data_IF_806785408431
#
_entry.id   IF_806785408431
#
_cell.length_a   1.000
_cell.length_b   1.000
_cell.length_c   1.000
_cell.angle_alpha   90.00
_cell.angle_beta   90.00
_cell.angle_gamma   90.00
#
_symmetry.space_group_name_H-M   'P 1'
#
loop_
_entity.id
_entity.type
_entity.pdbx_description
1 polymer ?
#
# COMPACT_ATOMS: atom_id res chain seq x y z
N UNK A 1 -29.18 67.70 -39.50
CA UNK A 1 -28.20 68.92 -39.27
C UNK A 1 -27.99 68.97 -37.97
N UNK A 2 -26.82 68.70 -37.09
CA UNK A 2 -26.30 68.81 -35.73
C UNK A 2 -27.42 69.83 -34.79
N UNK A 3 -27.90 69.29 -33.45
CA UNK A 3 -27.60 69.70 -32.46
C UNK A 3 -28.31 68.70 -31.52
N UNK A 4 -27.57 68.19 -30.82
CA UNK A 4 -26.92 68.13 -29.66
C UNK A 4 -27.39 68.22 -28.31
N UNK A 5 -27.42 66.77 -27.45
CA UNK A 5 -27.53 66.50 -25.94
C UNK A 5 -26.66 65.82 -25.49
N UNK A 6 -26.42 66.07 -24.44
CA UNK A 6 -25.66 65.42 -22.91
C UNK A 6 -26.38 64.31 -22.41
N UNK A 7 -26.29 63.35 -22.64
CA UNK A 7 -26.99 62.85 -20.90
C UNK A 7 -26.15 61.71 -20.22
N UNK A 8 -26.13 62.03 -19.30
CA UNK A 8 -25.27 61.32 -17.98
C UNK A 8 -25.22 59.57 -18.28
N UNK A 9 -23.62 59.30 -17.71
CA UNK A 9 -23.22 57.89 -17.80
C UNK A 9 -23.79 57.87 -16.38
N UNK A 10 -25.01 57.50 -15.28
CA UNK A 10 -25.33 56.60 -14.50
C UNK A 10 -24.47 55.09 -14.30
N UNK A 11 -23.54 54.99 -13.21
CA UNK A 11 -22.86 53.87 -12.86
C UNK A 11 -23.92 52.96 -11.85
N UNK A 12 -24.71 52.29 -13.37
CA UNK A 12 -25.36 50.86 -12.41
C UNK A 12 -24.24 50.17 -12.11
N UNK A 13 -23.94 49.72 -10.82
CA UNK A 13 -23.49 48.92 -9.69
C UNK A 13 -23.81 47.39 -10.09
N UNK A 14 -22.84 46.26 -11.01
CA UNK A 14 -23.33 45.16 -11.17
C UNK A 14 -22.83 44.51 -10.44
N UNK A 15 -23.68 44.77 -9.35
CA UNK A 15 -23.60 43.01 -7.97
C UNK A 15 -23.61 41.67 -9.01
N UNK A 16 -22.82 41.21 -9.15
CA UNK A 16 -22.47 39.75 -10.01
C UNK A 16 -22.91 38.85 -8.89
N UNK A 17 -24.24 38.72 -8.93
CA UNK A 17 -24.79 37.05 -7.62
C UNK A 17 -23.71 36.29 -8.12
N UNK A 18 -22.73 35.96 -7.32
CA UNK A 18 -22.30 34.50 -6.71
C UNK A 18 -23.15 33.39 -6.95
N UNK A 19 -23.53 32.83 -7.82
CA UNK A 19 -24.07 31.46 -7.50
C UNK A 19 -23.46 30.61 -7.59
N UNK A 20 -23.76 30.32 -5.51
CA UNK A 20 -23.35 29.28 -5.03
C UNK A 20 -22.85 27.93 -5.56
N UNK A 21 -22.01 27.41 -5.36
CA UNK A 21 -22.05 25.96 -5.97
C UNK A 21 -22.34 25.10 -4.90
N UNK A 22 -23.33 23.97 -5.17
CA UNK A 22 -23.79 23.54 -3.79
C UNK A 22 -22.58 23.25 -3.35
N UNK A 23 -22.13 23.12 -2.24
CA UNK A 23 -21.56 22.65 -0.63
C UNK A 23 -22.48 21.29 -0.73
N UNK A 24 -22.03 20.35 -1.77
CA UNK A 24 -22.59 18.49 -1.75
C UNK A 24 -22.29 18.55 0.42
N UNK A 25 -23.20 18.33 0.57
CA UNK A 25 -22.88 17.75 2.11
C UNK A 25 -22.34 16.41 2.02
N UNK A 26 -20.96 16.56 2.74
CA UNK A 26 -20.52 15.13 2.58
C UNK A 26 -20.48 14.07 4.03
N UNK A 27 -21.65 13.28 3.40
CA UNK A 27 -21.54 11.74 4.22
C UNK A 27 -20.54 11.02 4.54
N UNK A 28 -19.68 11.61 5.10
CA UNK A 28 -18.90 10.91 5.84
C UNK A 28 -18.89 10.24 7.11
N UNK A 29 -18.24 8.85 7.28
CA UNK A 29 -19.54 8.19 8.22
C UNK A 29 -18.59 8.14 9.44
N UNK A 30 -16.91 7.99 9.15
CA UNK A 30 -15.97 7.47 10.26
C UNK A 30 -15.46 8.44 10.52
N UNK A 31 -16.09 9.56 11.28
CA UNK A 31 -15.17 10.39 12.40
C UNK A 31 -14.03 10.48 12.96
N UNK A 32 -13.01 10.50 12.53
CA UNK A 32 -11.66 10.01 12.59
C UNK A 32 -10.99 10.63 13.60
N UNK A 33 -10.30 9.91 15.13
CA UNK A 33 -9.94 10.79 15.93
C UNK A 33 -8.45 11.36 15.81
N UNK A 34 -8.41 12.83 15.52
CA UNK A 34 -7.02 13.58 15.31
C UNK A 34 -6.05 12.93 16.71
N UNK A 35 -5.01 12.66 16.60
CA UNK A 35 -3.88 11.87 17.19
C UNK A 35 -2.43 12.76 17.55
N UNK A 36 -2.02 13.56 18.45
CA UNK A 36 -0.40 14.06 18.24
C UNK A 36 0.33 13.56 17.37
N UNK A 37 1.32 14.72 16.95
CA UNK A 37 2.48 14.22 16.23
C UNK A 37 3.43 14.81 16.84
N UNK A 38 4.29 15.17 16.73
CA UNK A 38 6.18 15.76 17.19
C UNK A 38 5.69 17.44 17.03
N UNK A 39 6.48 17.95 17.80
CA UNK A 39 5.97 19.38 18.02
C UNK A 39 7.17 20.16 17.10
N UNK A 40 6.45 20.76 15.96
CA UNK A 40 7.45 21.50 14.89
C UNK A 40 8.69 20.95 13.90
N UNK A 41 9.17 19.73 14.47
CA UNK A 41 9.89 18.89 13.41
C UNK A 41 9.90 17.58 13.45
N UNK A 42 9.99 16.87 12.33
CA UNK A 42 10.03 15.78 12.09
C UNK A 42 11.62 15.21 11.29
N UNK A 43 11.70 14.03 11.64
CA UNK A 43 12.82 13.51 11.06
C UNK A 43 12.29 12.15 10.15
N UNK A 44 12.36 12.60 8.58
CA UNK A 44 11.82 11.69 7.62
C UNK A 44 12.56 10.64 7.02
N UNK A 45 11.71 9.57 6.65
CA UNK A 45 12.49 8.85 5.07
C UNK A 45 11.75 9.12 4.31
N UNK A 46 12.08 9.29 2.81
CA UNK A 46 11.42 8.76 1.69
C UNK A 46 10.69 8.13 1.34
N UNK A 47 9.06 8.20 1.35
CA UNK A 47 8.62 7.16 0.58
C UNK A 47 8.08 7.05 -0.93
N UNK A 48 7.94 8.01 -1.33
CA UNK A 48 7.41 8.38 -3.07
C UNK A 48 7.47 9.90 -3.19
N UNK A 49 7.64 10.38 -4.24
CA UNK A 49 7.90 12.01 -4.75
C UNK A 49 6.45 12.12 -5.84
N UNK A 50 5.80 10.96 -5.88
CA UNK A 50 4.77 10.89 -6.71
C UNK A 50 3.52 10.37 -6.11
N UNK A 51 3.43 10.35 -4.76
CA UNK A 51 2.73 9.66 -4.40
C UNK A 51 0.97 10.31 -4.55
N UNK A 52 -0.28 9.68 -3.81
CA UNK A 52 -1.40 10.80 -4.28
C UNK A 52 -1.55 10.69 -2.63
N UNK A 53 -2.06 11.73 -2.07
CA UNK A 53 -2.70 12.75 -1.15
C UNK A 53 -4.12 12.01 -0.39
N UNK A 54 -4.03 11.44 0.62
CA UNK A 54 -4.98 10.22 1.07
C UNK A 54 -6.08 11.63 1.52
N UNK A 55 -6.12 12.75 2.00
CA UNK A 55 -6.71 13.80 2.64
C UNK A 55 -7.43 14.90 1.62
N UNK A 56 -6.79 15.58 0.26
CA UNK A 56 -6.66 16.39 -0.58
C UNK A 56 -7.19 15.71 -1.69
N UNK A 57 -8.16 15.33 -2.11
CA UNK A 57 -8.85 14.28 -3.28
C UNK A 57 -7.56 14.15 -4.27
N UNK A 58 -6.82 13.21 -4.19
CA UNK A 58 -5.74 12.43 -5.23
C UNK A 58 -5.18 14.09 -5.48
N UNK A 59 -4.57 14.50 -4.90
CA UNK A 59 -3.40 15.46 -5.19
C UNK A 59 -1.86 14.44 -5.16
N UNK A 60 -1.35 15.20 -6.07
CA UNK A 60 0.39 14.64 -6.15
C UNK A 60 0.92 15.23 -4.94
N UNK A 61 1.52 14.38 -4.13
CA UNK A 61 2.39 14.60 -3.15
C UNK A 61 3.78 13.54 -2.85
N UNK A 62 4.71 14.49 -2.09
CA UNK A 62 5.51 13.95 -1.43
C UNK A 62 5.07 13.07 -0.40
N UNK A 63 5.58 11.99 -0.29
CA UNK A 63 5.06 11.17 0.97
C UNK A 63 6.26 10.83 1.96
N UNK A 64 6.04 10.98 2.85
CA UNK A 64 7.19 11.33 4.22
C UNK A 64 6.75 10.11 5.44
N UNK A 65 7.81 9.25 6.18
CA UNK A 65 7.61 8.54 7.09
C UNK A 65 8.24 8.91 7.96
N UNK A 66 7.83 10.01 9.17
CA UNK A 66 8.63 10.72 10.23
C UNK A 66 8.27 10.08 11.67
N UNK A 67 9.58 10.42 12.16
CA UNK A 67 9.63 9.70 13.75
C UNK A 67 10.17 11.33 14.33
N UNK A 68 10.57 11.36 15.75
CA UNK A 68 10.21 12.45 16.77
C UNK A 68 11.77 12.64 16.52
N UNK A 69 12.41 13.89 16.90
CA UNK A 69 13.71 13.93 17.20
C UNK A 69 14.39 13.36 18.30
N UNK A 70 13.79 13.12 19.45
CA UNK A 70 14.36 12.44 20.61
C UNK A 70 14.38 10.55 20.15
N UNK A 71 13.95 10.14 19.00
CA UNK A 71 13.87 8.84 18.31
C UNK A 71 14.55 8.90 17.61
N UNK A 72 15.19 10.01 16.60
CA UNK A 72 15.98 10.33 15.71
C UNK A 72 17.27 10.25 16.47
N UNK A 73 17.68 11.08 17.70
CA UNK A 73 19.05 10.57 17.93
C UNK A 73 18.89 9.67 19.10
N UNK A 74 17.85 9.15 19.57
CA UNK A 74 18.24 7.53 19.68
C UNK A 74 18.99 6.61 18.66
N UNK A 75 18.45 6.65 17.66
CA UNK A 75 18.67 5.86 16.71
C UNK A 75 20.09 6.14 16.47
N UNK A 76 20.35 6.93 16.58
CA UNK A 76 21.82 7.36 16.70
C UNK A 76 22.96 6.64 17.60
N UNK A 77 22.46 6.64 18.29
CA UNK A 77 23.33 6.41 19.66
C UNK A 77 23.37 4.58 19.63
N UNK A 78 22.37 3.62 19.57
CA UNK A 78 21.92 2.40 19.49
C UNK A 78 22.25 1.58 18.63
N UNK A 79 22.93 0.64 18.64
CA UNK A 79 22.86 -0.45 17.70
C UNK A 79 21.51 -1.29 18.15
N UNK A 80 20.46 -0.35 18.11
CA UNK A 80 19.07 -1.28 18.50
C UNK A 80 18.54 -2.02 16.83
N UNK A 81 18.76 -3.17 16.90
CA UNK A 81 18.11 -4.07 15.58
C UNK A 81 16.83 -4.63 15.71
N UNK A 82 16.52 -4.42 16.99
CA UNK A 82 15.07 -4.04 17.96
C UNK A 82 14.00 -2.85 17.94
N UNK A 83 15.10 -1.86 17.92
CA UNK A 83 14.47 -0.42 17.95
C UNK A 83 12.89 -0.27 17.39
N UNK A 84 11.73 0.25 18.53
CA UNK A 84 9.96 0.81 18.32
C UNK A 84 10.64 2.66 18.20
N UNK A 85 9.44 2.63 16.79
CA UNK A 85 9.28 4.09 16.92
C UNK A 85 7.54 4.43 16.78
N UNK A 86 7.56 5.72 17.36
CA UNK A 86 5.94 6.10 17.11
C UNK A 86 6.45 7.13 15.60
N UNK A 87 5.68 5.83 14.45
CA UNK A 87 5.83 6.66 13.35
C UNK A 87 4.62 7.11 12.40
N UNK A 88 4.93 7.82 11.88
CA UNK A 88 4.04 9.45 11.17
C UNK A 88 4.31 9.20 10.21
N UNK A 89 2.80 9.05 8.69
CA UNK A 89 2.73 9.78 7.67
C UNK A 89 2.78 11.46 7.47
N UNK A 90 3.59 11.76 6.76
CA UNK A 90 3.08 12.86 6.41
C UNK A 90 3.35 13.01 4.48
N UNK A 91 2.08 13.89 3.96
CA UNK A 91 2.15 14.60 2.96
C UNK A 91 2.23 15.64 2.61
N UNK A 92 3.30 16.25 1.72
CA UNK A 92 3.38 17.27 1.47
C UNK A 92 2.91 17.46 0.15
N UNK A 93 1.75 18.04 -0.51
CA UNK A 93 1.56 18.18 -1.81
C UNK A 93 2.24 19.03 -2.75
N UNK A 94 2.74 18.82 -3.96
CA UNK A 94 3.94 19.23 -5.09
C UNK A 94 3.99 20.91 -5.33
N UNK A 95 2.52 21.38 -5.10
CA UNK A 95 2.92 22.48 -5.12
C UNK A 95 3.35 23.41 -4.20
N UNK A 96 3.40 22.71 -2.60
CA UNK A 96 4.21 23.53 -1.71
C UNK A 96 5.91 22.52 -1.70
N UNK A 97 5.83 21.89 -2.21
CA UNK A 97 7.45 20.81 -2.54
C UNK A 97 8.22 21.87 -3.12
N UNK A 98 7.75 21.79 -4.83
CA UNK A 98 8.38 23.04 -5.52
C UNK A 98 8.39 24.79 -5.02
N UNK A 99 8.03 25.09 -4.36
CA UNK A 99 8.31 26.50 -3.87
C UNK A 99 9.51 26.43 -3.10
N UNK A 100 9.31 24.81 -2.32
CA UNK A 100 10.34 24.75 -1.24
C UNK A 100 11.68 24.89 -1.99
N UNK A 101 11.79 24.07 -3.78
CA UNK A 101 12.60 24.23 -4.27
C UNK A 101 13.69 23.23 -4.39
N UNK A 102 12.61 22.18 -3.73
CA UNK A 102 13.43 20.67 -3.33
C UNK A 102 13.72 19.67 -4.35
N UNK A 103 13.95 20.27 -5.92
CA UNK A 103 14.16 19.83 -7.19
C UNK A 103 15.31 18.57 -7.09
N UNK A 104 16.45 19.19 -6.54
CA UNK A 104 17.91 18.09 -6.11
C UNK A 104 17.30 16.81 -5.12
N UNK A 105 16.45 16.23 -3.97
CA UNK A 105 15.71 15.82 -3.36
C UNK A 105 15.50 14.86 -4.21
N UNK A 106 14.34 15.47 -5.45
CA UNK A 106 13.67 14.46 -6.43
C UNK A 106 14.42 13.72 -7.53
N UNK A 107 15.94 14.36 -7.84
CA UNK A 107 16.76 13.59 -8.76
C UNK A 107 17.68 12.80 -7.62
N UNK A 108 18.00 12.74 -6.39
CA UNK A 108 18.35 12.13 -5.36
C UNK A 108 18.40 11.22 -4.17
N UNK A 109 16.35 10.95 -4.37
CA UNK A 109 15.56 10.68 -4.33
C UNK A 109 15.94 9.21 -3.25
N UNK A 110 16.68 8.49 -3.92
CA UNK A 110 16.96 6.64 -3.84
C UNK A 110 18.17 7.18 -2.10
N UNK A 111 18.82 8.24 -1.93
CA UNK A 111 19.46 8.57 -0.81
C UNK A 111 18.79 8.85 0.47
N UNK A 112 17.11 8.69 0.49
CA UNK A 112 16.99 8.98 1.71
C UNK A 112 15.13 7.88 1.87
N UNK A 113 15.71 6.95 1.34
CA UNK A 113 15.61 5.43 1.50
C UNK A 113 15.38 4.26 2.80
N UNK A 114 15.02 4.24 3.19
CA UNK A 114 14.57 2.87 4.38
C UNK A 114 16.30 2.51 4.51
N UNK A 115 16.57 2.41 3.51
CA UNK A 115 18.03 1.68 3.55
C UNK A 115 19.59 2.64 3.65
N UNK A 116 19.02 3.71 3.60
CA UNK A 116 20.29 4.51 3.48
C UNK A 116 20.36 5.32 4.26
N UNK A 117 21.72 5.91 5.15
CA UNK A 117 21.44 6.44 6.12
C UNK A 117 20.99 7.78 6.11
N UNK A 118 21.02 8.32 4.66
CA UNK A 118 20.12 10.01 5.49
C UNK A 118 18.86 10.51 5.48
N UNK A 119 18.98 11.16 5.90
CA UNK A 119 17.19 11.74 6.18
C UNK A 119 16.66 12.82 5.79
N UNK A 120 15.71 13.60 5.90
CA UNK A 120 15.16 14.81 5.63
C UNK A 120 14.53 15.25 7.06
N UNK A 121 15.04 16.31 7.45
CA UNK A 121 14.36 17.23 9.05
C UNK A 121 13.66 17.46 8.01
N UNK A 122 12.44 18.17 8.52
CA UNK A 122 11.29 18.49 8.15
C UNK A 122 10.74 19.45 9.51
N UNK A 123 11.05 20.97 9.19
CA UNK A 123 10.44 21.95 10.04
C UNK A 123 9.16 22.65 9.49
N UNK A 124 8.04 22.69 10.43
CA UNK A 124 6.64 22.48 9.99
C UNK A 124 5.96 23.38 11.60
N UNK A 125 4.98 24.34 10.91
CA UNK A 125 4.07 24.71 12.24
C UNK A 125 2.72 23.81 12.44
N UNK A 126 2.31 23.28 13.60
CA UNK A 126 1.11 22.62 13.54
C UNK A 126 0.13 23.70 14.15
N UNK A 127 -0.52 24.48 13.34
CA UNK A 127 -1.37 25.74 13.84
C UNK A 127 -2.07 26.07 12.37
N UNK A 128 -2.92 25.28 12.75
CA UNK A 128 -4.11 25.65 11.59
C UNK A 128 -5.19 24.95 12.04
N UNK A 129 -6.21 25.71 12.22
CA UNK A 129 -7.55 25.14 12.68
C UNK A 129 -8.66 25.16 11.53
N UNK A 130 -7.43 25.14 10.01
CA UNK A 130 -8.46 24.46 8.97
C UNK A 130 -7.28 24.68 8.14
N UNK A 131 -7.69 23.50 7.20
CA UNK A 131 -6.71 22.80 5.96
C UNK A 131 -7.01 23.97 4.85
N UNK A 132 -5.35 24.69 4.72
CA UNK A 132 -4.88 25.03 3.62
C UNK A 132 -4.46 24.80 2.43
N UNK A 133 -4.40 22.78 2.03
CA UNK A 133 -4.26 22.10 1.59
C UNK A 133 -2.70 21.92 1.06
N UNK A 134 -1.85 22.46 1.83
CA UNK A 134 -0.29 22.26 1.74
C UNK A 134 0.48 21.17 1.95
N UNK A 135 -0.03 20.55 3.22
CA UNK A 135 0.55 19.21 4.07
C UNK A 135 -0.32 18.83 5.10
N UNK A 136 -0.23 17.55 5.48
CA UNK A 136 -0.83 17.06 6.96
C UNK A 136 0.32 16.02 7.35
N UNK A 137 0.25 15.61 8.71
CA UNK A 137 0.60 14.31 9.03
C UNK A 137 -0.07 14.16 9.82
N UNK A 138 -0.22 12.66 10.14
CA UNK A 138 -0.68 11.78 11.00
C UNK A 138 0.16 10.36 11.29
N UNK A 139 0.01 9.91 12.51
CA UNK A 139 0.35 8.17 12.73
C UNK A 139 -0.40 7.32 12.49
N UNK A 140 0.74 6.72 11.75
CA UNK A 140 -0.04 5.41 11.49
C UNK A 140 -0.30 4.15 12.31
N UNK A 141 -1.33 3.30 11.50
CA UNK A 141 -1.85 2.43 12.04
C UNK A 141 -3.10 2.45 13.22
N UNK A 142 -3.24 4.05 13.35
CA UNK A 142 -4.51 4.33 14.54
C UNK A 142 -5.66 4.85 13.45
N UNK A 143 -5.29 4.62 12.43
CA UNK A 143 -6.63 5.29 11.31
C UNK A 143 -7.39 6.58 12.29
N UNK A 144 -5.98 7.46 11.90
CA UNK A 144 -6.15 8.87 12.24
C UNK A 144 -6.84 10.00 11.69
N UNK A 145 -7.32 10.80 11.93
CA UNK A 145 -7.84 12.35 10.95
C UNK A 145 -6.24 12.78 11.11
N UNK A 146 -5.99 14.09 10.37
CA UNK A 146 -4.63 14.25 9.83
C UNK A 146 -4.57 15.68 10.78
N UNK A 147 -2.90 16.35 10.56
CA UNK A 147 -2.70 17.32 11.48
C UNK A 147 -2.43 18.05 10.76
N UNK A 148 -3.06 19.20 9.90
CA UNK A 148 -2.47 19.88 9.08
C UNK A 148 -1.39 20.79 9.34
N UNK A 149 -0.43 21.11 8.43
CA UNK A 149 0.75 21.91 8.40
C UNK A 149 0.96 22.97 7.41
N UNK A 150 1.96 23.94 7.88
CA UNK A 150 2.56 25.17 7.16
C UNK A 150 4.08 24.58 7.08
N UNK A 151 4.30 23.60 6.09
CA UNK A 151 5.94 23.55 6.06
C UNK A 151 6.83 24.65 5.87
N UNK A 152 8.01 25.09 7.30
CA UNK A 152 8.65 25.74 6.93
C UNK A 152 9.93 25.64 6.05
N UNK A 153 10.64 24.00 6.57
CA UNK A 153 11.52 23.67 5.73
C UNK A 153 11.59 22.38 5.40
N UNK A 154 12.58 22.02 4.56
CA UNK A 154 12.85 20.63 4.61
C UNK A 154 14.94 20.20 4.33
N UNK A 155 15.19 19.53 4.92
CA UNK A 155 16.38 19.61 4.31
C UNK A 155 17.53 18.19 4.59
N UNK A 156 18.02 17.80 4.04
CA UNK A 156 18.67 16.50 4.09
C UNK A 156 20.00 16.78 5.54
N UNK A 157 19.71 15.51 5.82
CA UNK A 157 20.78 15.37 7.66
C UNK A 157 21.34 14.26 6.90
N UNK A 158 22.51 13.54 7.95
CA UNK A 158 23.06 12.60 8.83
C UNK A 158 22.60 11.96 9.46
N UNK A 159 22.30 10.56 8.85
CA UNK A 159 21.47 8.92 9.78
C UNK A 159 22.16 7.88 10.09
N UNK A 160 21.34 7.15 10.69
CA UNK A 160 21.42 6.13 10.37
C UNK A 160 20.49 5.11 9.31
N UNK A 161 20.75 3.98 8.72
CA UNK A 161 19.80 3.52 7.76
C UNK A 161 18.96 2.68 8.97
N UNK A 162 17.34 2.48 9.01
CA UNK A 162 16.30 1.84 9.56
C UNK A 162 17.17 0.17 9.64
N UNK A 163 17.43 -0.20 10.80
CA UNK A 163 17.61 -1.34 11.12
C UNK A 163 17.10 -2.81 10.57
N UNK A 164 17.95 -3.18 9.92
CA UNK A 164 17.13 -4.35 9.13
C UNK A 164 16.41 -5.36 10.03
N UNK A 165 14.91 -6.04 10.05
CA UNK A 165 14.20 -6.58 10.69
C UNK A 165 14.79 -8.42 10.81
N UNK A 166 15.14 -8.64 11.79
CA UNK A 166 16.06 -10.19 11.63
C UNK A 166 15.09 -10.98 11.19
N UNK A 167 15.40 -12.23 10.81
CA UNK A 167 14.39 -13.18 10.27
C UNK A 167 14.03 -13.99 11.91
N UNK A 168 13.05 -14.12 12.11
CA UNK A 168 12.95 -15.60 12.78
C UNK A 168 12.32 -16.92 12.30
N UNK A 169 12.61 -17.72 13.11
CA UNK A 169 11.55 -19.17 12.30
C UNK A 169 10.30 -19.04 12.12
N UNK A 170 9.52 -19.40 11.16
CA UNK A 170 7.76 -18.56 11.40
C UNK A 170 7.25 -19.93 11.90
N UNK A 171 6.65 -19.61 13.28
CA UNK A 171 5.60 -20.33 14.00
C UNK A 171 4.50 -20.60 13.32
N UNK A 172 4.06 -21.40 12.98
CA UNK A 172 2.81 -21.88 12.46
C UNK A 172 1.53 -21.30 13.17
N UNK A 173 0.69 -20.37 13.17
CA UNK A 173 -0.47 -19.78 13.20
C UNK A 173 -1.13 -21.14 14.03
N UNK A 174 -2.18 -21.12 15.08
CA UNK A 174 -2.93 -22.56 15.29
C UNK A 174 -3.65 -22.09 14.93
N UNK A 175 -4.19 -22.82 13.59
CA UNK A 175 -5.09 -23.08 13.16
C UNK A 175 -6.13 -24.56 13.73
N UNK A 176 -7.07 -24.13 14.12
CA UNK A 176 -8.32 -25.53 14.61
C UNK A 176 -8.14 -26.03 12.85
N UNK A 177 -8.04 -27.54 12.87
CA UNK A 177 -8.15 -28.64 11.58
C UNK A 177 -9.66 -28.55 11.15
N UNK A 178 -10.42 -28.19 10.20
CA UNK A 178 -11.57 -27.88 9.77
C UNK A 178 -12.34 -28.85 8.61
N UNK A 179 -12.86 -28.97 8.54
CA UNK A 179 -13.82 -29.74 7.61
C UNK A 179 -14.21 -29.05 6.55
N UNK A 180 -13.99 -27.72 6.98
CA UNK A 180 -14.31 -26.63 5.92
C UNK A 180 -13.24 -26.34 4.90
N UNK A 181 -13.09 -26.51 3.47
CA UNK A 181 -12.22 -26.43 2.62
C UNK A 181 -11.71 -24.69 2.73
N UNK A 182 -10.42 -24.75 3.06
CA UNK A 182 -9.86 -23.62 2.18
C UNK A 182 -10.08 -23.07 0.41
N UNK A 183 -10.57 -21.71 0.51
CA UNK A 183 -10.61 -20.87 -0.79
C UNK A 183 -10.02 -19.86 -0.99
N UNK A 184 -9.65 -19.01 -2.12
CA UNK A 184 -8.75 -17.87 -2.15
C UNK A 184 -9.65 -17.09 -3.17
N UNK A 185 -9.71 -16.09 -2.31
CA UNK A 185 -10.31 -14.62 -2.88
C UNK A 185 -9.65 -13.70 -2.70
N UNK A 186 -9.65 -12.92 -4.21
CA UNK A 186 -9.17 -11.95 -4.51
C UNK A 186 -10.00 -10.62 -4.71
N UNK A 187 -9.52 -9.14 -4.25
CA UNK A 187 -9.96 -8.24 -4.11
C UNK A 187 -9.84 -7.15 -5.52
N UNK A 188 -10.65 -6.21 -5.85
CA UNK A 188 -9.87 -4.84 -6.53
C UNK A 188 -10.11 -4.19 -6.08
N UNK A 189 -8.98 -3.50 -5.45
CA UNK A 189 -8.70 -2.53 -4.44
C UNK A 189 -7.90 -1.36 -5.31
N UNK A 190 -8.48 -1.10 -6.32
CA UNK A 190 -8.04 -0.19 -7.16
C UNK A 190 -6.42 -0.53 -7.84
N UNK A 191 -5.14 0.52 -7.44
CA UNK A 191 -3.96 0.32 -7.51
C UNK A 191 -3.12 -0.31 -5.98
N UNK A 192 -2.32 -1.81 -5.85
CA UNK A 192 -2.52 -2.22 -5.02
C UNK A 192 -2.94 -3.72 -4.80
N UNK A 193 -2.72 -4.85 -4.15
CA UNK A 193 -2.72 -6.01 -3.82
C UNK A 193 -3.10 -6.44 -2.54
N UNK A 194 -4.86 -7.21 -2.78
CA UNK A 194 -5.28 -7.41 -1.72
C UNK A 194 -6.17 -9.11 -2.12
N UNK A 195 -5.73 -10.80 -1.38
CA UNK A 195 -6.12 -11.79 -1.35
C UNK A 195 -6.88 -11.99 0.12
N UNK A 196 -7.56 -13.06 0.10
CA UNK A 196 -7.76 -13.78 1.48
C UNK A 196 -7.69 -15.31 1.07
N UNK A 197 -7.01 -16.21 1.89
CA UNK A 197 -6.89 -17.49 1.83
C UNK A 197 -7.44 -18.19 3.17
N UNK A 198 -8.72 -18.55 3.11
CA UNK A 198 -9.60 -18.94 4.52
C UNK A 198 -10.37 -20.06 3.75
N UNK A 199 -10.40 -20.38 5.31
CA UNK A 199 -11.82 -21.83 5.23
C UNK A 199 -13.19 -21.05 5.83
N UNK A 200 -13.36 -19.88 5.92
CA UNK A 200 -14.19 -19.29 6.36
C UNK A 200 -14.53 -18.97 8.14
N UNK A 201 -13.80 -19.35 8.30
CA UNK A 201 -13.75 -19.24 9.89
C UNK A 201 -12.39 -19.01 10.56
N UNK A 202 -10.96 -18.79 9.39
CA UNK A 202 -9.90 -18.47 9.88
C UNK A 202 -9.15 -18.18 8.85
N UNK A 203 -7.86 -17.72 8.63
CA UNK A 203 -7.57 -17.40 7.32
C UNK A 203 -6.24 -16.33 7.06
N UNK A 204 -5.94 -16.20 5.93
CA UNK A 204 -4.51 -15.40 5.36
C UNK A 204 -5.19 -14.22 4.57
N UNK A 205 -4.77 -12.97 5.06
CA UNK A 205 -4.58 -11.79 4.35
C UNK A 205 -3.24 -12.03 3.73
N UNK A 206 -3.47 -12.00 1.87
CA UNK A 206 -1.71 -11.71 1.28
C UNK A 206 -2.24 -10.58 0.60
N UNK A 207 -1.44 -9.46 1.16
CA UNK A 207 -1.41 -7.75 0.99
C UNK A 207 -3.17 -7.48 1.10
N UNK A 208 -2.60 -6.08 1.79
CA UNK A 208 -4.07 -5.01 2.02
C UNK A 208 -3.62 -3.78 1.60
N UNK A 209 -3.24 -3.65 0.38
CA UNK A 209 -3.07 -2.47 -0.32
C UNK A 209 -4.76 -1.95 -1.07
N UNK A 210 -4.44 -0.60 -0.92
CA UNK A 210 -5.57 -0.09 -2.04
C UNK A 210 -4.84 1.55 -2.34
N UNK A 211 -5.57 2.30 -3.65
CA UNK A 211 -4.79 2.71 -4.84
C UNK A 211 -5.85 3.05 -5.69
N UNK A 212 -5.87 4.38 -6.72
CA UNK A 212 -6.94 4.96 -7.37
C UNK A 212 -7.56 3.83 -7.89
N UNK A 213 -8.84 3.77 -8.33
CA UNK A 213 -9.82 4.67 -8.03
C UNK A 213 -10.01 4.47 -6.17
N UNK A 214 -9.74 3.11 -5.40
CA UNK A 214 -9.86 3.11 -4.49
C UNK A 214 -9.43 4.13 -3.14
N UNK A 215 -9.38 4.90 -2.52
CA UNK A 215 -9.20 5.92 -1.97
C UNK A 215 -8.98 5.95 -0.75
N UNK A 216 -8.77 7.12 0.42
CA UNK A 216 -9.36 6.46 1.61
C UNK A 216 -10.45 7.53 2.09
N UNK A 217 -10.56 8.27 1.35
CA UNK A 217 -11.90 9.81 1.18
C UNK A 217 -13.27 8.62 0.69
N UNK A 218 -12.77 8.03 -0.64
CA UNK A 218 -13.97 7.09 -1.10
C UNK A 218 -14.28 5.72 -0.39
N UNK A 219 -13.49 5.50 0.61
CA UNK A 219 -13.35 3.70 1.55
C UNK A 219 -14.40 4.55 2.61
N UNK A 220 -14.01 5.32 3.18
CA UNK A 220 -15.15 6.42 4.02
C UNK A 220 -16.55 6.53 3.91
N UNK A 221 -16.68 6.68 2.92
CA UNK A 221 -18.26 7.41 2.04
C UNK A 221 -19.36 6.17 3.03
N UNK A 222 -19.98 6.18 3.02
CA UNK A 222 -21.10 5.73 3.63
C UNK A 222 -21.83 4.36 2.54
N UNK A 223 -21.98 5.16 1.44
CA UNK A 223 -22.24 4.03 0.28
C UNK A 223 -21.46 3.00 -0.43
N UNK A 224 -19.76 2.91 -0.03
CA UNK A 224 -18.75 2.38 -0.69
C UNK A 224 -19.15 1.02 0.21
N UNK A 225 -18.76 0.06 -1.29
CA UNK A 225 -19.05 -1.35 -0.97
C UNK A 225 -17.46 -2.09 -0.97
N UNK A 226 -17.53 -2.28 0.59
CA UNK A 226 -16.49 -2.95 1.27
C UNK A 226 -16.80 -4.59 1.28
N UNK A 227 -16.43 -5.44 -0.04
CA UNK A 227 -16.47 -6.89 0.70
C UNK A 227 -15.24 -8.25 1.36
N UNK A 228 -14.41 -7.12 1.40
CA UNK A 228 -13.30 -7.25 2.17
C UNK A 228 -13.08 -7.04 3.55
N UNK A 229 -13.88 -6.38 3.91
CA UNK A 229 -14.21 -6.00 5.49
C UNK A 229 -15.31 -6.97 5.52
N UNK A 230 -16.27 -7.38 4.86
CA UNK A 230 -17.50 -8.19 5.02
C UNK A 230 -17.18 -9.36 5.36
N UNK A 231 -15.81 -9.78 4.41
CA UNK A 231 -15.57 -11.67 4.94
C UNK A 231 -14.53 -11.27 5.73
N UNK A 232 -13.35 -10.44 6.31
CA UNK A 232 -12.02 -10.46 7.16
C UNK A 232 -13.07 -10.51 8.85
N UNK A 233 -14.47 -9.86 8.49
CA UNK A 233 -15.40 -9.69 9.90
C UNK A 233 -15.33 -11.09 10.39
N UNK A 234 -15.36 -12.06 9.89
CA UNK A 234 -15.77 -13.45 9.99
C UNK A 234 -14.80 -14.25 10.86
N UNK A 235 -12.89 -13.70 10.38
CA UNK A 235 -12.73 -14.51 10.31
C UNK A 235 -11.65 -14.23 11.52
N UNK A 236 -11.16 -15.40 12.24
CA UNK A 236 -10.25 -15.71 13.51
C UNK A 236 -10.56 -17.20 14.33
N UNK A 237 -8.52 -17.25 14.09
CA UNK A 237 -7.80 -16.20 13.81
C UNK A 237 -7.18 -15.67 12.32
N UNK A 238 -6.51 -14.28 12.22
CA UNK A 238 -6.54 -14.02 10.74
C UNK A 238 -5.24 -13.52 10.94
N UNK A 239 -4.30 -13.91 10.33
CA UNK A 239 -3.01 -13.50 9.76
C UNK A 239 -2.97 -13.07 8.55
N UNK A 240 -1.84 -11.93 8.59
CA UNK A 240 -1.69 -11.42 7.39
C UNK A 240 0.16 -11.87 6.99
N UNK A 241 0.09 -11.94 5.33
CA UNK A 241 1.51 -11.71 4.85
C UNK A 241 1.29 -10.59 3.91
N UNK A 242 2.74 -10.01 4.21
CA UNK A 242 3.22 -9.35 2.99
C UNK A 242 4.05 -9.31 2.43
N UNK A 243 3.92 -9.04 0.90
CA UNK A 243 4.77 -9.69 -0.06
C UNK A 243 5.82 -8.42 -0.05
N UNK A 244 6.22 -6.93 0.00
CA UNK A 244 7.07 -6.27 0.20
C UNK A 244 6.96 -4.97 1.14
N UNK A 245 7.90 -4.12 1.37
CA UNK A 245 6.76 -2.63 2.46
C UNK A 245 6.30 -1.69 1.15
N UNK A 246 6.14 -1.80 0.03
CA UNK A 246 5.52 -0.50 -0.50
C UNK A 246 4.36 -0.09 0.10
N UNK A 247 3.77 0.87 -0.23
CA UNK A 247 2.45 1.30 0.51
C UNK A 247 1.33 0.65 -0.09
N UNK A 248 1.15 0.49 -1.79
CA UNK A 248 0.17 -0.02 -2.21
C UNK A 248 -0.40 -1.31 -1.72
N UNK A 249 0.72 -2.38 -0.62
CA UNK A 249 0.78 -3.82 -0.11
C UNK A 249 0.44 -3.14 1.04
N UNK A 250 -0.15 -2.51 2.19
CA UNK A 250 -0.51 -2.69 3.19
C UNK A 250 -1.42 -1.20 3.53
N UNK A 251 -1.50 -0.31 2.79
CA UNK A 251 -2.69 1.00 3.42
C UNK A 251 -4.12 0.69 3.61
N UNK A 252 -4.67 -0.22 3.33
CA UNK A 252 -6.15 -0.68 4.09
C UNK A 252 -5.38 -1.24 5.54
N UNK A 253 -4.40 -1.86 5.76
CA UNK A 253 -4.18 -1.54 7.50
C UNK A 253 -3.70 -0.63 7.87
N UNK A 254 -3.05 0.52 7.59
CA UNK A 254 -3.43 1.51 8.32
C UNK A 254 -4.76 2.27 8.51
N UNK A 255 -5.30 2.49 7.38
CA UNK A 255 -6.56 3.19 6.91
C UNK A 255 -7.75 2.85 8.10
N UNK A 256 -7.89 1.30 8.17
CA UNK A 256 -8.57 1.04 9.05
C UNK A 256 -8.39 0.18 10.35
N UNK A 257 -8.65 0.74 11.70
CA UNK A 257 -7.93 0.00 12.78
C UNK A 257 -9.15 -0.81 12.65
N UNK A 258 -10.26 -1.25 12.43
CA UNK A 258 -10.97 -2.59 12.53
C UNK A 258 -10.45 -3.46 11.84
N UNK A 259 -9.86 -3.88 11.05
CA UNK A 259 -8.94 -4.61 10.04
C UNK A 259 -7.45 -4.56 10.70
N UNK A 260 -6.94 -4.34 11.25
CA UNK A 260 -5.92 -3.73 12.09
C UNK A 260 -5.77 -5.22 13.34
N UNK A 261 -6.73 -4.56 13.79
CA UNK A 261 -7.67 -5.35 14.80
C UNK A 261 -7.45 -6.75 15.38
N UNK A 262 -7.82 -7.30 13.75
CA UNK A 262 -8.42 -8.42 13.60
C UNK A 262 -6.83 -9.43 13.58
N UNK A 263 -6.16 -8.69 12.75
CA UNK A 263 -4.70 -9.19 12.10
C UNK A 263 -4.09 -9.39 13.54
N UNK A 264 -3.75 -10.83 13.92
CA UNK A 264 -2.93 -11.26 14.77
C UNK A 264 -1.94 -11.20 14.64
N UNK A 265 -1.46 -11.63 13.39
CA UNK A 265 0.45 -11.82 12.94
C UNK A 265 0.74 -11.22 11.69
N UNK A 266 1.99 -10.45 11.39
CA UNK A 266 1.90 -10.07 10.80
C UNK A 266 3.36 -10.20 9.37
N UNK A 267 2.95 -11.48 8.88
CA UNK A 267 4.52 -11.99 7.85
C UNK A 267 5.01 -10.95 7.17
N UNK A 268 6.34 -10.64 7.35
CA UNK A 268 7.09 -9.57 6.40
C UNK A 268 8.60 -10.41 5.77
N UNK A 269 8.91 -9.47 4.58
CA UNK A 269 9.99 -10.14 4.54
C UNK A 269 11.04 -10.06 5.06
N UNK A 270 12.32 -11.13 6.12
CA UNK A 270 13.12 -10.79 6.62
C UNK A 270 14.14 -10.09 6.24
N UNK A 271 15.43 -9.55 6.96
CA UNK A 271 16.29 -8.87 6.60
C UNK A 271 16.08 -7.79 5.46
N UNK A 272 15.04 -7.36 5.26
CA UNK A 272 14.74 -5.69 4.51
C UNK A 272 14.44 -4.82 5.90
N UNK A 273 14.74 -3.51 5.59
CA UNK A 273 14.65 -2.50 6.55
C UNK A 273 12.96 -1.91 5.97
N UNK A 274 12.42 -1.73 6.94
CA UNK A 274 11.13 -0.82 6.71
C UNK A 274 11.00 -0.04 7.85
N UNK A 275 10.71 1.23 8.30
CA UNK A 275 10.09 2.25 8.99
C UNK A 275 8.91 1.96 10.04
N UNK A 276 7.98 1.94 8.74
CA UNK A 276 6.59 1.64 9.18
C UNK A 276 6.51 0.30 9.60
N UNK A 277 6.66 -0.56 9.62
CA UNK A 277 7.13 -1.90 10.33
C UNK A 277 7.65 -1.71 11.23
N UNK A 278 8.48 -0.76 11.76
CA UNK A 278 8.97 -0.81 13.26
C UNK A 278 8.03 0.12 14.07
N UNK A 279 6.86 0.35 13.49
CA UNK A 279 6.21 0.95 14.56
C UNK A 279 5.77 0.78 15.75
N UNK A 280 6.10 1.45 16.96
CA UNK A 280 5.45 0.85 18.43
C UNK A 280 3.74 0.15 18.40
N UNK A 281 3.16 0.58 17.41
CA UNK A 281 1.40 0.36 17.46
C UNK A 281 1.28 -1.47 16.86
N UNK A 282 2.42 -1.71 15.71
CA UNK A 282 2.27 -3.02 15.52
C UNK A 282 3.29 -3.86 15.35
N UNK A 283 4.47 -3.39 16.05
CA UNK A 283 5.57 -4.30 16.52
C UNK A 283 5.31 -5.64 16.67
N UNK A 284 4.46 -5.60 17.65
CA UNK A 284 4.44 -7.00 18.29
C UNK A 284 3.85 -7.87 17.61
N UNK A 285 3.16 -7.58 16.36
CA UNK A 285 2.44 -8.13 15.47
C UNK A 285 3.33 -9.05 14.30
N UNK A 286 4.21 -7.99 14.32
CA UNK A 286 5.35 -8.19 13.08
C UNK A 286 6.47 -9.58 12.87
N UNK A 287 6.08 -10.59 12.65
CA UNK A 287 7.22 -11.42 12.26
C UNK A 287 7.93 -11.49 10.96
N UNK A 288 9.11 -11.12 10.96
CA UNK A 288 9.97 -10.96 9.76
C UNK A 288 10.49 -12.63 9.51
N UNK A 289 10.18 -12.97 8.23
CA UNK A 289 10.68 -14.45 7.90
C UNK A 289 11.35 -14.66 6.40
N UNK A 290 11.79 -15.91 6.09
CA UNK A 290 12.32 -16.41 5.42
C UNK A 290 10.92 -17.05 4.53
N UNK A 291 11.57 -17.80 3.43
CA UNK A 291 10.88 -19.28 2.96
C UNK A 291 10.10 -20.10 4.22
N UNK A 292 9.11 -20.14 4.36
CA UNK A 292 8.18 -20.90 5.45
C UNK A 292 7.02 -21.45 4.91
N UNK A 293 6.14 -22.65 5.34
CA UNK A 293 4.93 -23.09 5.27
C UNK A 293 4.39 -22.75 6.96
N UNK A 294 3.09 -21.93 5.91
CA UNK A 294 2.48 -21.18 7.09
C UNK A 294 1.34 -22.26 7.34
N UNK A 295 0.24 -22.42 6.18
CA UNK A 295 -0.38 -23.52 6.72
C UNK A 295 -0.34 -25.01 5.91
N UNK A 296 -0.55 -25.93 6.21
CA UNK A 296 -0.57 -27.25 6.32
C UNK A 296 -1.67 -27.85 6.51
N UNK A 297 -2.98 -27.50 6.45
CA UNK A 297 -3.96 -28.40 6.35
C UNK A 297 -4.27 -30.34 5.46
N UNK A 298 -3.67 -31.33 5.93
CA UNK A 298 -3.83 -32.19 5.00
C UNK A 298 -5.41 -32.76 4.78
N UNK A 299 -6.23 -32.25 6.23
CA UNK A 299 -7.29 -32.87 6.42
C UNK A 299 -8.50 -31.65 5.12
N UNK A 300 -8.34 -30.71 5.30
CA UNK A 300 -8.89 -29.58 4.35
C UNK A 300 -8.12 -29.04 2.86
N UNK A 301 -7.09 -30.59 2.72
CA UNK A 301 -6.16 -30.82 1.71
C UNK A 301 -5.83 -28.92 0.46
N UNK A 302 -5.26 -28.42 2.06
CA UNK A 302 -4.69 -27.26 1.40
C UNK A 302 -3.29 -26.47 2.21
N UNK A 303 -2.85 -25.78 1.67
CA UNK A 303 -1.25 -25.35 1.67
C UNK A 303 -1.27 -23.88 1.72
N UNK A 304 -0.40 -23.04 2.59
CA UNK A 304 0.21 -21.98 2.51
C UNK A 304 1.88 -22.20 2.51
N UNK A 305 2.53 -21.60 1.65
CA UNK A 305 4.09 -21.43 1.64
C UNK A 305 3.72 -19.96 1.05
N UNK A 306 5.25 -19.93 2.25
CA UNK A 306 5.97 -18.16 1.22
C UNK A 306 7.24 -18.74 0.94
N UNK A 307 7.56 -17.81 -0.60
CA UNK A 307 8.94 -18.17 -0.73
C UNK A 307 10.00 -16.81 -0.35
N UNK A 308 10.80 -16.71 -0.04
CA UNK A 308 11.54 -15.28 -0.34
C UNK A 308 12.43 -15.34 -0.97
N UNK A 309 12.33 -14.37 -1.87
CA UNK A 309 13.09 -14.09 -2.91
C UNK A 309 14.82 -13.78 -2.41
N UNK A 310 15.84 -14.05 -3.37
CA UNK A 310 17.42 -13.69 -3.32
C UNK A 310 17.34 -13.28 -4.68
N UNK A 311 17.47 -11.86 -5.25
CA UNK A 311 17.23 -11.72 -6.14
C UNK A 311 18.81 -10.78 -6.52
N UNK A 312 18.74 -10.95 -7.76
CA UNK A 312 19.99 -10.84 -8.45
C UNK A 312 20.26 -9.25 -8.37
N UNK A 313 19.55 -8.71 -8.61
CA UNK A 313 19.42 -6.89 -8.28
C UNK A 313 18.35 -6.60 -6.59
N UNK A 314 18.72 -6.03 -5.97
CA UNK A 314 18.13 -5.97 -4.57
C UNK A 314 17.39 -4.29 -4.98
N UNK A 315 16.05 -4.53 -4.50
CA UNK A 315 15.23 -3.20 -4.28
C UNK A 315 14.12 -3.39 -4.01
N UNK A 316 13.41 -2.62 -3.33
CA UNK A 316 12.16 -3.08 -3.23
C UNK A 316 11.40 -3.92 -3.33
N UNK A 317 10.74 -3.47 -4.77
CA UNK A 317 9.96 -5.13 -5.24
C UNK A 317 10.63 -6.31 -5.34
N UNK A 318 12.03 -6.25 -4.93
CA UNK A 318 13.05 -7.58 -4.94
C UNK A 318 13.48 -8.37 -4.12
N UNK A 319 13.08 -7.63 -2.84
CA UNK A 319 13.39 -8.24 -1.66
C UNK A 319 12.26 -8.66 -1.01
N UNK A 320 11.27 -9.52 -1.49
CA UNK A 320 9.69 -9.96 -1.18
C UNK A 320 9.77 -11.20 -1.10
N UNK A 321 8.40 -11.51 -0.22
CA UNK A 321 7.87 -12.72 0.09
C UNK A 321 6.32 -13.11 -1.30
N UNK A 322 6.96 -14.39 -1.88
CA UNK A 322 6.26 -14.75 -3.17
C UNK A 322 4.74 -15.58 -2.09
N UNK A 323 3.80 -15.60 -1.96
CA UNK A 323 2.87 -16.62 -1.67
C UNK A 323 2.17 -17.41 -2.25
N UNK A 324 2.54 -18.73 -2.19
CA UNK A 324 1.76 -19.97 -3.10
C UNK A 324 0.98 -20.82 -2.25
N UNK A 325 -0.39 -20.80 -2.80
CA UNK A 325 -1.64 -21.57 -1.83
C UNK A 325 -1.74 -22.86 -2.96
N UNK A 326 -2.14 -23.29 -2.43
CA UNK A 326 -2.67 -24.60 -2.61
C UNK A 326 -4.00 -25.17 -1.94
N UNK A 327 -4.96 -25.79 -2.85
CA UNK A 327 -6.21 -26.29 -2.10
C UNK A 327 -6.98 -27.36 -3.37
N UNK A 328 -7.19 -28.36 -2.19
CA UNK A 328 -8.33 -29.52 -3.36
C UNK A 328 -7.76 -29.88 -4.79
N UNK A 329 -6.25 -30.12 -4.77
CA UNK A 329 -5.60 -29.99 -6.07
C UNK A 329 -5.18 -28.87 -7.11
N UNK A 330 -5.65 -27.60 -6.46
CA UNK A 330 -5.64 -26.21 -7.35
C UNK A 330 -4.29 -25.58 -6.64
N UNK A 331 -3.74 -24.77 -7.48
CA UNK A 331 -2.36 -24.07 -6.72
C UNK A 331 -2.66 -22.62 -7.44
N UNK A 332 -2.61 -21.76 -6.66
CA UNK A 332 -2.06 -20.19 -6.88
C UNK A 332 -1.27 -19.73 -6.98
N UNK A 333 -0.44 -18.87 -7.69
CA UNK A 333 0.62 -18.01 -7.37
C UNK A 333 0.42 -16.15 -6.69
N UNK A 334 0.79 -15.88 -6.09
CA UNK A 334 0.31 -14.28 -5.51
C UNK A 334 2.52 -14.03 -5.24
N UNK A 335 2.78 -13.35 -6.60
CA UNK A 335 3.91 -12.84 -5.92
C UNK A 335 4.33 -11.28 -5.73
N UNK A 336 3.39 -10.56 -5.63
CA UNK A 336 3.18 -8.64 -4.74
C UNK A 336 4.31 -8.63 -6.40
N UNK A 337 4.89 -7.96 -6.42
CA UNK A 337 5.69 -6.94 -7.74
C UNK A 337 7.06 -7.71 -8.07
N UNK A 338 7.19 -8.82 -7.29
CA UNK A 338 8.32 -9.68 -8.09
C UNK A 338 7.88 -10.51 -9.13
N UNK A 339 7.71 -9.69 -10.76
CA UNK A 339 7.95 -9.57 -12.03
C UNK A 339 8.49 -10.93 -12.44
N UNK A 340 7.64 -11.71 -13.03
CA UNK A 340 8.20 -13.35 -13.47
C UNK A 340 9.29 -13.33 -14.06
N UNK A 341 9.98 -12.75 -14.62
CA UNK A 341 11.23 -12.53 -15.75
C UNK A 341 12.16 -12.56 -14.61
N UNK A 342 12.36 -12.56 -13.13
CA UNK A 342 12.88 -12.22 -12.24
C UNK A 342 12.91 -13.94 -11.59
N UNK A 343 12.32 -14.82 -11.51
CA UNK A 343 12.03 -15.70 -11.18
C UNK A 343 13.17 -16.79 -11.17
N UNK A 344 13.55 -17.16 -13.26
CA UNK A 344 14.79 -18.00 -12.99
C UNK A 344 16.05 -17.79 -12.91
N UNK A 345 16.33 -16.23 -12.66
CA UNK A 345 17.56 -16.06 -12.39
C UNK A 345 17.52 -15.48 -11.07
N UNK A 346 16.80 -15.86 -10.26
CA UNK A 346 16.62 -15.74 -8.85
C UNK A 346 17.84 -16.76 -7.71
N UNK A 347 18.65 -16.19 -6.99
CA UNK A 347 19.83 -16.71 -6.46
C UNK A 347 19.00 -18.23 -5.60
N UNK A 348 17.80 -18.37 -4.97
CA UNK A 348 17.02 -19.27 -4.50
C UNK A 348 16.39 -20.03 -5.49
N UNK A 349 16.60 -22.00 -5.48
CA UNK A 349 16.32 -22.63 -6.34
C UNK A 349 14.87 -22.85 -5.94
N UNK A 350 14.11 -22.49 -4.89
CA UNK A 350 12.34 -22.55 -4.76
C UNK A 350 11.97 -21.15 -5.38
N UNK A 351 12.50 -20.06 -5.80
CA UNK A 351 12.24 -19.39 -6.43
C UNK A 351 12.10 -19.47 -8.05
N UNK A 352 13.30 -20.18 -8.41
CA UNK A 352 13.18 -20.79 -9.64
C UNK A 352 12.35 -21.76 -9.98
N UNK A 353 11.92 -22.72 -9.13
CA UNK A 353 11.30 -23.82 -9.17
C UNK A 353 9.65 -23.29 -9.28
N UNK A 354 9.29 -21.92 -8.89
CA UNK A 354 7.70 -21.34 -9.12
C UNK A 354 8.06 -20.75 -10.74
N UNK A 355 9.09 -20.48 -11.55
CA UNK A 355 8.95 -20.44 -12.78
C UNK A 355 8.63 -21.52 -13.58
N UNK A 356 8.52 -22.60 -13.04
CA UNK A 356 8.73 -23.86 -13.96
C UNK A 356 7.23 -24.83 -13.72
N UNK A 357 6.58 -23.97 -13.18
CA UNK A 357 5.44 -24.37 -12.22
C UNK A 357 3.95 -24.07 -13.28
N UNK A 358 2.97 -24.70 -12.97
CA UNK A 358 1.91 -23.91 -13.56
C UNK A 358 0.28 -23.78 -12.74
N UNK A 359 -0.41 -22.74 -13.03
CA UNK A 359 -1.12 -22.29 -12.28
C UNK A 359 -2.05 -22.11 -12.70
N UNK A 360 -3.64 -22.43 -11.89
CA UNK A 360 -4.86 -22.53 -11.61
C UNK A 360 -5.56 -20.87 -11.71
N UNK A 361 -4.57 -20.20 -11.17
CA UNK A 361 -4.77 -18.51 -11.31
C UNK A 361 -3.36 -17.80 -10.41
N UNK A 362 -3.64 -16.83 -10.96
CA UNK A 362 -2.24 -16.02 -10.99
C UNK A 362 -2.72 -14.60 -10.19
N UNK A 363 -2.11 -13.73 -9.40
CA UNK A 363 -2.15 -12.47 -8.97
C UNK A 363 -1.47 -11.94 -9.62
N UNK A 364 -1.36 -11.31 -10.61
CA UNK A 364 -0.52 -10.62 -11.81
C UNK A 364 0.69 -9.59 -10.84
N UNK A 365 1.55 -9.56 -10.67
CA UNK A 365 2.74 -8.96 -10.25
C UNK A 365 2.86 -7.11 -10.84
N UNK A 366 3.22 -6.27 -9.96
CA UNK A 366 3.30 -5.25 -10.04
C UNK A 366 2.11 -4.04 -11.13
N UNK A 367 0.84 -4.69 -10.49
CA UNK A 367 -0.56 -4.41 -11.32
C UNK A 367 -0.46 -4.58 -12.45
N UNK A 368 -0.09 -5.30 -13.15
CA UNK A 368 0.17 -5.45 -14.70
C UNK A 368 1.57 -4.48 -15.12
N UNK A 369 2.02 -4.76 -14.66
CA UNK A 369 3.47 -3.22 -15.82
C UNK A 369 3.79 -4.08 -16.55
N UNK A 370 4.83 -3.27 -17.88
CA UNK A 370 5.43 -3.90 -18.53
C UNK A 370 6.25 -5.43 -18.45
N UNK A 371 6.75 -4.91 -17.02
CA UNK A 371 7.66 -6.07 -16.99
C UNK A 371 6.93 -7.37 -16.13
N UNK A 372 5.76 -7.45 -16.10
CA UNK A 372 4.85 -8.43 -15.68
C UNK A 372 4.08 -9.09 -17.00
N UNK A 373 4.64 -8.48 -17.94
CA UNK A 373 4.49 -8.79 -19.36
C UNK A 373 5.41 -9.73 -19.75
N UNK A 374 6.69 -10.17 -19.16
CA UNK A 374 7.70 -10.71 -19.76
C UNK A 374 7.78 -12.56 -19.01
N UNK A 375 7.97 -13.26 -19.45
CA UNK A 375 8.01 -14.67 -19.06
C UNK A 375 6.80 -14.81 -17.86
N UNK A 376 5.56 -14.53 -18.74
CA UNK A 376 4.52 -15.05 -17.82
C UNK A 376 4.29 -17.16 -17.43
N UNK A 377 4.22 -17.12 -16.48
CA UNK A 377 4.05 -18.18 -16.05
C UNK A 377 2.62 -19.30 -16.41
N UNK A 378 3.21 -20.35 -16.44
CA UNK A 378 1.83 -21.05 -17.81
C UNK A 378 0.66 -21.54 -17.14
N UNK A 379 -0.65 -21.49 -17.75
CA UNK A 379 -1.75 -21.87 -17.01
C UNK A 379 -2.06 -23.60 -16.63
N UNK A 380 -2.41 -23.96 -15.86
CA UNK A 380 -2.91 -25.65 -15.93
C UNK A 380 -3.79 -25.59 -16.90
N UNK A 381 -4.71 -24.79 -17.19
CA UNK A 381 -6.00 -25.13 -18.29
C UNK A 381 -6.71 -23.93 -18.73
N UNK A 382 -7.18 -24.16 -19.62
CA UNK A 382 -8.25 -22.91 -20.39
C UNK A 382 -8.98 -21.87 -19.88
N UNK A 383 -9.11 -22.81 -18.34
CA UNK A 383 -9.93 -22.16 -17.48
C UNK A 383 -9.20 -21.42 -16.05
N UNK A 384 -8.00 -21.17 -16.39
CA UNK A 384 -6.87 -20.78 -15.09
C UNK A 384 -6.86 -19.39 -15.00
N UNK A 385 -6.91 -18.20 -14.24
CA UNK A 385 -7.02 -16.53 -13.88
C UNK A 385 -5.83 -16.18 -13.90
N UNK A 386 -5.88 -15.00 -14.20
CA UNK A 386 -5.55 -14.07 -14.73
C UNK A 386 -5.52 -12.49 -13.80
N UNK A 387 -5.34 -12.50 -12.24
CA UNK A 387 -6.34 -11.63 -11.62
C UNK A 387 -5.22 -10.42 -11.59
N UNK A 388 -5.98 -8.92 -12.68
CA UNK A 388 -5.62 -7.68 -12.10
C UNK A 388 -6.12 -7.20 -11.44
N UNK A 389 -4.82 -6.92 -9.99
CA UNK A 389 -4.99 -5.56 -9.12
C UNK A 389 -4.60 -4.43 -9.56
N UNK A 390 -4.96 -3.56 -9.62
CA UNK A 390 -4.84 -2.48 -10.87
C UNK A 390 -5.90 -1.44 -10.77
N UNK A 391 -5.12 -0.35 -10.92
CA UNK A 391 -6.15 1.48 -11.03
C UNK A 391 -6.08 2.06 -12.37
N UNK A 392 -6.51 2.86 -11.56
CA UNK A 392 -6.56 4.26 -12.90
C UNK A 392 -5.33 5.47 -12.99
N UNK A 393 -4.78 5.16 -12.28
CA UNK A 393 -3.97 6.44 -12.04
C UNK A 393 -2.88 6.77 -13.61
N UNK A 394 -3.32 8.13 -13.72
CA UNK A 394 -2.52 8.48 -15.20
C UNK A 394 -1.33 8.60 -15.38
N UNK A 395 -0.67 8.11 -14.48
CA UNK A 395 0.77 8.54 -14.86
C UNK A 395 1.39 6.82 -14.30
N UNK A 396 1.24 6.10 -13.51
CA UNK A 396 1.25 4.75 -14.06
C UNK A 396 0.70 3.71 -14.65
N UNK A 397 -0.68 3.92 -14.98
CA UNK A 397 -1.77 4.00 -16.75
C UNK A 397 -1.04 1.93 -16.27
N UNK A 398 -1.54 1.55 -15.02
CA UNK A 398 -1.50 0.47 -15.01
C UNK A 398 -3.00 -0.14 -15.35
N UNK A 399 -3.20 -1.93 -15.46
CA UNK A 399 -2.58 -2.47 -16.10
C UNK A 399 -1.93 -2.23 -17.26
N UNK A 400 -0.95 -2.49 -18.12
CA UNK A 400 -0.14 -2.19 -19.26
C UNK A 400 -1.05 -3.00 -20.07
N UNK A 401 -1.40 -2.80 -21.41
CA UNK A 401 -2.20 -3.38 -22.24
C UNK A 401 -0.96 -4.55 -22.80
N UNK A 402 -0.29 -4.78 -23.29
CA UNK A 402 0.96 -6.17 -23.47
C UNK A 402 0.83 -6.66 -22.00
N UNK A 403 0.55 -6.64 -20.83
CA UNK A 403 0.78 -7.46 -19.88
C UNK A 403 -0.67 -7.86 -19.62
N UNK A 404 -1.88 -7.34 -19.97
CA UNK A 404 -3.30 -8.06 -20.29
C UNK A 404 -3.07 -9.46 -21.62
N UNK A 405 -2.49 -8.96 -22.79
CA UNK A 405 -2.12 -9.53 -23.88
C UNK A 405 -1.43 -10.46 -23.93
N UNK A 406 -0.40 -10.51 -22.79
CA UNK A 406 0.31 -11.83 -22.82
C UNK A 406 -0.22 -12.68 -22.42
N UNK A 407 -0.64 -12.49 -21.54
CA UNK A 407 -1.61 -13.56 -20.20
C UNK A 407 -2.56 -14.30 -20.73
N UNK A 408 -3.45 -13.16 -21.79
CA UNK A 408 -4.86 -14.17 -22.77
C UNK A 408 -4.19 -15.22 -23.45
N UNK A 409 -2.86 -14.62 -24.11
CA UNK A 409 -2.11 -15.38 -25.36
C UNK A 409 -1.67 -16.67 -25.10
N UNK A 410 -1.25 -16.99 -23.38
CA UNK A 410 -0.99 -17.48 -22.55
C UNK A 410 -1.79 -18.60 -22.42
N UNK A 411 -3.06 -18.51 -22.15
CA UNK A 411 -4.19 -18.93 -21.95
C UNK A 411 -4.98 -19.25 -20.50
N UNK A 412 -4.60 -17.64 -19.90
CA UNK A 412 -5.55 -17.12 -18.86
C UNK A 412 -6.46 -16.71 -19.66
N UNK A 413 -7.39 -16.60 -18.38
CA UNK A 413 -9.14 -15.77 -18.51
C UNK A 413 -8.54 -14.71 -17.44
N UNK A 414 -7.82 -13.58 -18.18
CA UNK A 414 -7.96 -12.15 -17.36
C UNK A 414 -9.26 -11.85 -16.72
N UNK A 415 -8.99 -11.58 -15.46
CA UNK A 415 -9.81 -10.61 -14.85
C UNK A 415 -8.83 -9.37 -14.41
N UNK A 416 -9.36 -8.15 -14.99
CA UNK A 416 -9.90 -7.10 -14.78
C UNK A 416 -10.72 -6.09 -14.54
N UNK A 417 -10.60 -5.41 -13.57
CA UNK A 417 -11.80 -4.32 -13.39
C UNK A 417 -11.21 -2.69 -12.25
N UNK A 418 -10.44 -2.50 -13.15
CA UNK A 418 -9.26 -0.98 -13.16
C UNK A 418 -10.01 -0.19 -12.36
N UNK A 419 -11.27 0.10 -12.98
CA UNK A 419 -11.89 1.16 -12.82
C UNK A 419 -12.86 1.36 -11.85
N UNK A 420 -13.06 0.22 -11.02
CA UNK A 420 -13.95 -0.57 -9.55
C UNK A 420 -13.73 0.15 -8.46
N UNK A 421 -14.51 1.50 -8.51
CA UNK A 421 -14.58 2.17 -7.60
C UNK A 421 -14.77 1.98 -6.30
N UNK A 422 -15.14 0.51 -6.18
CA UNK A 422 -15.85 -0.55 -4.67
C UNK A 422 -14.58 -1.67 -4.99
N UNK A 423 -14.43 -2.03 -3.41
CA UNK A 423 -13.92 -3.14 -2.96
C UNK A 423 -14.93 -4.25 -3.74
N UNK A 424 -14.03 -5.09 -4.67
CA UNK A 424 -14.87 -6.36 -4.98
C UNK A 424 -14.20 -7.13 -5.03
N UNK A 425 -15.03 -8.72 -4.79
CA UNK A 425 -14.52 -9.43 -4.41
C UNK A 425 -14.59 -10.52 -5.62
N UNK A 426 -13.35 -11.50 -5.77
CA UNK A 426 -13.89 -12.32 -7.03
C UNK A 426 -13.15 -13.42 -6.54
N UNK A 427 -13.87 -15.09 -6.53
CA UNK A 427 -12.45 -16.26 -6.23
C UNK A 427 -12.01 -16.40 -7.07
N UNK A 428 -10.56 -16.78 -7.15
CA UNK A 428 -9.47 -17.31 -7.47
C UNK A 428 -9.75 -18.97 -7.05
N UNK A 429 -9.95 -19.18 -6.46
CA UNK A 429 -9.82 -20.86 -6.00
C UNK A 429 -10.91 -21.14 -4.96
N UNK A 430 -11.24 -22.66 -5.83
CA UNK A 430 -12.55 -22.76 -4.61
C UNK A 430 -12.37 -24.47 -4.51
#
# INVERSE_FOLDING_TARGET
MNNGQQKAVENVDVKRIARGVPQTGENLVKERKQHPIPDGRMYCKLEAVDAESDYHNNRRCVRLFGISEAQFVQSLEENSTNSTFDVFIMDIEWPAWEVLKLNDIYLTRDRFRDSEPEWLEVSYRSDVSADDGQAYAYPLFLGSAPTFLEIQRVVPIDGRAIPRSHTVPAVRPHHTPSSSHYVLDAFHVGQGMCSVFHNGKSGFVLDAGAGTPVIRKIYNQKSFVNEFMTLVKRLSPLSMVLSHFDVDHWRLLDWDAEFLDRVDKIFVPGNYPSLPFKSSIIKAKVTPITTATLLDDTVASANLRVVRSSPHFSNKNGECLVAVCRTRGKIALLPGDYTYRRFPTDGGSEMRALSAAKYDAVVVPHHGDAASADQVVNPVSDSSIAFFSAGTHSYYNHPKQESLDNHEDIGYVVINKKESTEIKQKRLLA
#
